data_IF_519417125859
#
_entry.id   IF_519417125859
#
_cell.length_a   1.000
_cell.length_b   1.000
_cell.length_c   1.000
_cell.angle_alpha   90.00
_cell.angle_beta   90.00
_cell.angle_gamma   90.00
#
_symmetry.space_group_name_H-M   'P 1'
#
loop_
_entity.id
_entity.type
_entity.pdbx_description
1 polymer ?
#
# COMPACT_ATOMS: atom_id res chain seq x y z
N UNK A 1 0.82 5.62 -4.25
CA UNK A 1 2.02 6.83 -3.78
C UNK A 1 1.41 7.94 -2.74
N UNK A 2 1.88 8.36 -1.60
CA UNK A 2 2.18 9.34 -0.86
C UNK A 2 2.85 10.56 -1.14
N UNK A 3 2.22 11.91 -1.39
CA UNK A 3 3.05 12.95 -1.30
C UNK A 3 2.66 13.60 -0.25
N UNK A 4 3.90 14.06 0.57
CA UNK A 4 3.32 14.47 2.06
C UNK A 4 3.83 16.03 1.93
N UNK A 5 3.19 16.64 2.74
CA UNK A 5 3.19 18.24 3.21
C UNK A 5 5.06 18.18 3.29
N UNK A 6 5.44 19.38 2.69
CA UNK A 6 6.97 19.45 3.10
C UNK A 6 8.13 18.47 2.00
N UNK A 7 7.51 18.09 1.37
CA UNK A 7 7.64 17.87 -0.42
C UNK A 7 8.85 15.91 0.33
N UNK A 8 8.33 15.36 1.02
CA UNK A 8 7.98 14.02 1.54
C UNK A 8 7.10 13.27 0.43
N UNK A 9 8.11 12.13 -0.20
CA UNK A 9 7.18 10.88 -1.39
C UNK A 9 7.55 9.44 -1.19
N UNK A 10 6.64 8.80 -0.72
CA UNK A 10 6.51 7.91 -0.53
C UNK A 10 5.85 6.77 -1.39
N UNK A 11 6.05 5.58 -1.95
CA UNK A 11 5.75 4.85 -2.90
C UNK A 11 5.20 3.68 -1.64
N UNK A 12 3.92 3.09 -1.98
CA UNK A 12 3.34 1.85 -1.78
C UNK A 12 3.14 0.98 -2.20
N UNK A 13 3.41 -0.12 -2.92
CA UNK A 13 3.25 -1.16 -3.57
C UNK A 13 3.78 -0.93 -4.93
N UNK A 14 3.99 -1.19 -6.04
CA UNK A 14 3.54 -0.87 -7.41
C UNK A 14 3.97 -2.19 -8.40
N UNK A 15 3.14 -2.89 -8.15
CA UNK A 15 2.76 -3.94 -9.47
C UNK A 15 1.97 -4.49 -10.17
N UNK A 16 1.91 -5.36 -10.95
CA UNK A 16 1.00 -6.14 -11.82
C UNK A 16 1.15 -7.73 -11.92
N UNK A 17 0.26 -8.26 -11.63
CA UNK A 17 0.22 -9.51 -12.24
C UNK A 17 0.17 -9.66 -13.64
N UNK A 18 -0.64 -9.24 -14.79
CA UNK A 18 -0.62 -9.47 -15.81
C UNK A 18 -0.35 -8.16 -16.68
N UNK A 19 -0.04 -7.44 -16.47
CA UNK A 19 0.82 -6.11 -17.08
C UNK A 19 2.71 -6.66 -17.19
N UNK A 20 3.48 -6.39 -18.09
CA UNK A 20 4.89 -6.17 -17.95
C UNK A 20 4.91 -4.79 -17.93
N UNK A 21 6.44 -4.51 -17.48
CA UNK A 21 6.95 -3.43 -17.79
C UNK A 21 6.23 -2.09 -17.28
N UNK A 22 5.76 -2.44 -15.73
CA UNK A 22 4.82 -1.35 -14.71
C UNK A 22 5.96 0.39 -14.59
N UNK A 23 6.64 0.12 -14.21
CA UNK A 23 7.77 1.11 -13.71
C UNK A 23 7.98 2.09 -15.25
N UNK A 24 8.20 1.23 -15.84
CA UNK A 24 8.78 1.96 -17.43
C UNK A 24 7.41 2.54 -18.09
N UNK A 25 6.20 2.09 -17.86
CA UNK A 25 5.62 2.67 -18.75
C UNK A 25 3.94 3.23 -17.93
N UNK A 26 4.06 3.24 -16.82
CA UNK A 26 3.05 3.76 -15.54
C UNK A 26 3.68 4.58 -14.93
N UNK A 27 4.87 4.42 -13.98
CA UNK A 27 5.58 4.56 -12.47
C UNK A 27 6.31 5.74 -13.02
N UNK A 28 7.11 5.83 -13.94
CA UNK A 28 7.91 6.46 -14.51
C UNK A 28 7.82 7.68 -15.23
N UNK A 29 6.94 7.50 -15.97
CA UNK A 29 5.95 8.40 -16.96
C UNK A 29 5.14 9.31 -15.74
N UNK A 30 4.24 8.69 -14.31
CA UNK A 30 4.02 9.32 -13.79
C UNK A 30 4.86 9.96 -13.15
N UNK A 31 5.66 9.54 -12.69
CA UNK A 31 6.60 10.80 -11.73
C UNK A 31 7.22 11.60 -12.42
N UNK A 32 7.97 11.58 -13.82
CA UNK A 32 7.94 12.57 -14.75
C UNK A 32 7.23 13.73 -14.68
N UNK A 33 5.37 13.22 -14.72
CA UNK A 33 4.35 14.38 -14.82
C UNK A 33 4.42 15.04 -13.52
N UNK A 34 5.05 14.54 -12.57
CA UNK A 34 4.43 15.28 -11.37
C UNK A 34 6.36 16.01 -10.79
N UNK A 35 7.09 16.18 -11.54
CA UNK A 35 7.92 16.40 -11.22
C UNK A 35 8.84 15.79 -10.45
N UNK A 36 8.19 14.48 -10.06
CA UNK A 36 9.26 13.85 -8.93
C UNK A 36 10.35 13.27 -9.54
N UNK A 37 11.69 12.83 -8.86
CA UNK A 37 12.56 12.35 -9.01
C UNK A 37 13.03 12.14 -7.68
N UNK A 38 12.58 12.40 -6.61
CA UNK A 38 13.43 11.62 -5.43
C UNK A 38 12.12 11.04 -4.76
N UNK A 39 12.28 9.58 -3.67
CA UNK A 39 11.42 9.14 -3.48
C UNK A 39 12.00 8.93 -2.24
N UNK A 40 11.43 9.28 -0.77
CA UNK A 40 12.08 9.67 0.30
C UNK A 40 11.75 7.44 0.88
N UNK A 41 10.83 7.28 0.59
CA UNK A 41 10.41 5.84 0.82
C UNK A 41 10.13 4.58 0.08
N UNK A 42 10.15 3.51 -0.57
CA UNK A 42 9.54 2.80 -1.21
C UNK A 42 9.29 1.69 -0.41
N UNK A 43 7.68 1.30 -0.05
CA UNK A 43 7.70 0.58 1.11
C UNK A 43 6.54 -1.11 0.84
N UNK A 44 6.57 -1.92 0.99
CA UNK A 44 6.23 -3.08 0.30
C UNK A 44 5.46 -4.17 1.02
N UNK A 45 4.32 -4.04 1.22
CA UNK A 45 3.23 -4.81 2.30
C UNK A 45 3.57 -6.20 1.84
N UNK A 46 3.99 -6.72 1.16
CA UNK A 46 3.97 -8.43 0.71
C UNK A 46 4.69 -8.38 -1.03
N UNK A 47 5.12 -9.47 -0.91
CA UNK A 47 6.28 -10.17 -2.00
C UNK A 47 5.56 -10.48 -3.18
N UNK A 48 3.84 -10.58 -3.46
CA UNK A 48 3.15 -11.14 -4.82
C UNK A 48 3.72 -9.83 -5.81
N UNK A 49 3.65 -10.67 -6.87
CA UNK A 49 4.25 -10.25 -8.44
C UNK A 49 3.04 -8.90 -8.37
N UNK A 50 2.06 -8.85 -8.14
CA UNK A 50 1.16 -7.54 -8.37
C UNK A 50 1.29 -6.64 -7.21
N UNK A 51 2.14 -7.07 -6.52
CA UNK A 51 2.66 -5.30 -5.80
C UNK A 51 3.87 -5.20 -5.83
N UNK A 52 5.06 -6.03 -6.24
CA UNK A 52 6.70 -6.19 -5.78
C UNK A 52 6.84 -5.53 -7.44
N UNK A 53 6.07 -5.97 -8.50
CA UNK A 53 7.09 -6.15 -10.16
C UNK A 53 7.46 -5.01 -10.72
N UNK A 54 6.61 -3.74 -10.65
CA UNK A 54 6.90 -2.46 -10.96
C UNK A 54 8.28 -1.60 -10.16
N UNK A 55 8.40 -1.96 -8.89
CA UNK A 55 9.24 -1.84 -7.97
C UNK A 55 10.70 -2.73 -8.00
N UNK A 56 10.44 -3.91 -8.50
CA UNK A 56 11.52 -4.71 -8.80
C UNK A 56 12.16 -3.90 -10.27
N UNK A 57 11.45 -3.99 -11.07
CA UNK A 57 11.59 -3.21 -12.72
C UNK A 57 12.42 -1.72 -12.34
N UNK A 58 11.75 -0.67 -10.99
CA UNK A 58 12.14 0.20 -10.78
C UNK A 58 13.65 0.23 -10.27
N UNK A 59 13.48 -0.78 -9.13
CA UNK A 59 15.14 -0.79 -8.80
C UNK A 59 16.35 -1.83 -9.57
N UNK A 60 15.81 -2.45 -10.40
CA UNK A 60 16.81 -2.09 -11.68
C UNK A 60 17.00 -1.27 -12.70
N UNK A 61 16.59 -0.34 -12.89
CA UNK A 61 16.48 0.45 -13.64
C UNK A 61 17.50 1.82 -12.79
N UNK A 62 17.39 1.54 -11.36
CA UNK A 62 18.18 2.65 -10.54
C UNK A 62 19.79 2.25 -10.66
N UNK A 63 20.04 0.95 -10.34
CA UNK A 63 21.24 -0.08 -10.28
C UNK A 63 21.80 0.30 -11.54
N UNK A 64 21.13 0.02 -12.55
CA UNK A 64 21.77 0.18 -14.36
C UNK A 64 21.82 1.47 -14.71
N UNK A 65 21.37 2.58 -13.76
CA UNK A 65 21.67 4.27 -14.09
C UNK A 65 21.11 4.25 -15.35
N UNK A 66 19.53 3.90 -15.42
CA UNK A 66 18.47 3.78 -17.03
C UNK A 66 17.57 4.81 -16.17
N UNK A 67 17.49 5.30 -15.28
CA UNK A 67 16.33 5.84 -14.65
C UNK A 67 17.25 7.38 -13.54
N UNK A 68 16.89 8.71 -13.80
CA UNK A 68 17.54 9.62 -12.81
C UNK A 68 16.70 9.33 -11.65
N UNK A 69 15.39 9.30 -11.33
CA UNK A 69 14.40 8.66 -10.14
C UNK A 69 15.92 8.04 -9.01
N UNK A 70 15.64 8.22 -8.16
CA UNK A 70 16.55 7.96 -7.08
C UNK A 70 15.55 7.60 -5.43
N UNK A 71 15.95 6.69 -4.79
CA UNK A 71 14.71 6.02 -3.60
C UNK A 71 16.11 6.28 -1.85
N UNK A 72 15.65 7.08 -0.65
CA UNK A 72 16.47 6.81 0.34
C UNK A 72 16.19 5.52 0.41
N UNK A 73 15.31 4.71 0.64
CA UNK A 73 14.53 3.93 1.88
C UNK A 73 14.31 2.91 0.97
N UNK A 74 14.51 1.63 1.31
CA UNK A 74 13.66 0.27 0.99
C UNK A 74 12.83 -0.23 2.44
N UNK A 75 11.55 -0.17 2.49
CA UNK A 75 11.19 -0.79 3.46
C UNK A 75 10.15 -1.99 3.39
N UNK A 76 10.64 -2.82 4.10
CA UNK A 76 9.37 -4.36 4.17
C UNK A 76 9.68 -4.60 5.34
N UNK A 77 8.70 -5.51 5.42
CA UNK A 77 8.21 -6.45 6.39
C UNK A 77 9.33 -7.42 7.38
N UNK A 78 9.31 -7.60 8.61
CA UNK A 78 10.44 -8.14 9.13
C UNK A 78 10.07 -9.56 9.21
N UNK A 79 10.38 -10.50 8.70
CA UNK A 79 9.95 -12.27 8.39
C UNK A 79 11.07 -12.76 8.85
N UNK A 80 10.76 -13.77 9.98
CA UNK A 80 12.10 -14.62 10.05
C UNK A 80 12.55 -15.72 8.95
N UNK A 81 11.47 -16.28 8.39
CA UNK A 81 11.54 -16.93 6.95
C UNK A 81 10.89 -15.94 5.68
N UNK A 82 11.72 -15.37 4.94
CA UNK A 82 11.43 -14.93 3.85
C UNK A 82 11.54 -15.40 2.24
N UNK A 83 10.64 -15.28 1.53
CA UNK A 83 10.59 -15.68 0.33
C UNK A 83 12.11 -15.22 -0.24
N UNK A 84 12.65 -16.44 -1.21
CA UNK A 84 13.68 -15.97 -2.36
C UNK A 84 13.53 -14.69 -2.86
N UNK A 85 12.42 -14.35 -3.32
CA UNK A 85 12.27 -13.09 -3.86
C UNK A 85 12.78 -12.12 -3.13
N UNK A 86 12.58 -11.79 -1.64
CA UNK A 86 12.68 -10.77 -1.10
C UNK A 86 14.42 -10.77 -0.86
N UNK A 87 15.40 -11.44 -0.99
CA UNK A 87 16.52 -10.84 -0.61
C UNK A 87 17.00 -10.37 -2.09
N UNK A 88 16.26 -10.44 -2.92
CA UNK A 88 16.56 -10.04 -4.28
C UNK A 88 16.23 -8.87 -4.16
N UNK A 89 14.99 -7.89 -3.58
CA UNK A 89 14.60 -6.89 -3.02
C UNK A 89 15.70 -6.09 -2.61
N UNK A 90 16.01 -6.86 -1.90
CA UNK A 90 17.12 -6.08 -0.61
C UNK A 90 18.44 -5.84 -1.44
N UNK A 91 19.09 -7.00 -2.05
CA UNK A 91 20.26 -6.81 -3.51
C UNK A 91 20.48 -5.46 -4.31
N UNK A 92 18.93 -5.35 -5.05
CA UNK A 92 18.96 -4.41 -5.65
C UNK A 92 18.94 -3.02 -5.42
N UNK A 93 18.19 -2.92 -4.01
CA UNK A 93 17.69 -1.74 -3.35
C UNK A 93 18.84 -1.32 -2.87
N UNK A 94 20.11 -2.27 -2.29
CA UNK A 94 21.30 -1.89 -1.84
C UNK A 94 22.28 -1.65 -3.25
N UNK A 95 22.41 -2.31 -4.21
CA UNK A 95 23.23 -1.84 -5.18
C UNK A 95 22.90 -0.65 -5.99
N UNK A 96 21.45 -0.22 -5.39
CA UNK A 96 20.80 0.99 -6.03
C UNK A 96 21.52 2.39 -4.82
N UNK A 97 22.22 1.96 -4.21
CA UNK A 97 22.64 2.85 -2.58
C UNK A 97 21.35 3.48 -2.09
N UNK A 98 20.11 2.60 -1.67
CA UNK A 98 19.32 2.32 -0.83
C UNK A 98 19.35 2.06 0.81
N UNK A 99 19.16 2.76 1.68
CA UNK A 99 19.49 2.12 2.90
C UNK A 99 17.81 0.67 2.70
N UNK A 100 18.09 -0.22 3.85
CA UNK A 100 16.83 -1.31 3.94
C UNK A 100 16.92 -1.65 4.99
N UNK A 101 15.41 -1.13 5.50
CA UNK A 101 14.46 -0.60 6.58
C UNK A 101 13.84 -2.07 7.05
N UNK A 102 13.84 -3.08 7.73
CA UNK A 102 13.07 -4.13 8.36
C UNK A 102 11.96 -4.05 9.78
N UNK A 103 10.91 -3.91 8.85
CA UNK A 103 9.96 -3.02 9.96
C UNK A 103 8.63 -4.16 10.70
N UNK A 104 8.29 -4.33 11.99
CA UNK A 104 7.59 -5.07 12.59
C UNK A 104 6.85 -4.50 13.66
N UNK A 105 5.46 -4.89 14.23
CA UNK A 105 4.48 -4.06 14.87
C UNK A 105 5.09 -3.48 15.85
N UNK A 106 4.91 -1.88 15.87
CA UNK A 106 4.77 -1.25 17.16
C UNK A 106 6.11 0.09 16.41
N UNK A 107 6.83 -0.34 14.89
CA UNK A 107 7.84 0.43 14.91
C UNK A 107 6.75 1.96 14.46
N UNK A 108 7.73 2.94 14.18
CA UNK A 108 7.08 4.41 13.88
C UNK A 108 8.16 5.12 13.20
N UNK A 109 7.58 5.66 12.23
CA UNK A 109 8.51 6.69 11.95
C UNK A 109 7.70 8.04 11.27
N UNK A 110 8.27 9.64 11.50
CA UNK A 110 7.49 10.51 10.59
C UNK A 110 8.45 10.85 10.00
N UNK A 111 7.59 12.03 8.82
CA UNK A 111 7.96 12.58 8.11
C UNK A 111 7.35 14.19 7.74
N UNK A 112 7.58 15.20 8.41
CA UNK A 112 7.48 16.22 8.70
C UNK A 112 5.75 16.26 9.41
N UNK A 113 4.87 16.48 9.48
CA UNK A 113 3.60 16.61 10.34
C UNK A 113 3.49 15.20 9.98
N UNK A 114 3.33 14.24 9.01
CA UNK A 114 3.01 12.81 8.83
C UNK A 114 3.72 11.73 9.73
N UNK A 115 3.12 10.60 10.19
CA UNK A 115 3.10 9.88 11.22
C UNK A 115 2.70 8.43 10.46
N UNK A 116 4.16 7.75 10.33
CA UNK A 116 3.90 6.38 10.05
C UNK A 116 3.75 5.54 11.08
N UNK A 117 2.77 4.49 11.18
CA UNK A 117 2.98 3.73 12.49
C UNK A 117 2.33 2.34 12.14
N UNK A 118 3.18 1.22 12.48
CA UNK A 118 2.98 -0.08 11.80
C UNK A 118 2.12 -0.87 12.64
N UNK A 119 1.50 -1.40 11.99
CA UNK A 119 0.81 -2.13 12.88
C UNK A 119 0.34 -4.08 12.69
N UNK A 120 1.22 -4.26 11.23
CA UNK A 120 1.49 -6.06 11.19
C UNK A 120 2.68 -6.01 10.16
N UNK A 121 3.96 -6.99 10.24
CA UNK A 121 3.51 -8.09 10.90
C UNK A 121 3.84 -8.04 12.51
N UNK A 122 3.36 -8.76 13.34
CA UNK A 122 3.56 -9.00 14.50
C UNK A 122 5.00 -9.80 14.74
N UNK A 123 6.01 -9.70 15.61
CA UNK A 123 6.99 -10.09 15.67
C UNK A 123 6.39 -11.88 16.04
N UNK A 124 5.00 -12.28 16.85
CA UNK A 124 5.15 -13.56 16.94
C UNK A 124 3.53 -13.98 16.03
N UNK A 125 4.32 -13.52 14.90
CA UNK A 125 3.27 -13.55 14.13
C UNK A 125 3.45 -14.81 13.43
N UNK A 126 2.31 -16.48 13.48
CA UNK A 126 2.97 -17.55 13.17
C UNK A 126 1.61 -17.74 11.78
N UNK A 127 2.02 -17.13 10.69
CA UNK A 127 1.26 -17.47 9.55
C UNK A 127 1.81 -18.25 8.76
N UNK A 128 1.07 -19.00 8.42
CA UNK A 128 1.82 -19.77 6.87
C UNK A 128 1.50 -19.48 5.55
N UNK A 129 0.84 -17.86 5.17
CA UNK A 129 0.96 -17.30 4.08
C UNK A 129 1.26 -16.34 4.28
N UNK A 130 2.02 -15.39 3.76
CA UNK A 130 2.94 -14.00 3.08
C UNK A 130 1.66 -12.94 3.21
N UNK A 131 0.70 -13.19 2.65
CA UNK A 131 -0.66 -11.93 2.97
C UNK A 131 -1.03 -12.23 4.32
N UNK A 132 -1.00 -13.14 5.48
CA UNK A 132 -1.53 -12.81 7.13
C UNK A 132 0.02 -12.32 7.41
N UNK A 133 1.05 -12.28 6.82
CA UNK A 133 2.13 -11.43 7.32
C UNK A 133 2.76 -10.29 7.08
N UNK A 134 1.58 -9.97 6.14
CA UNK A 134 2.31 -8.75 5.31
C UNK A 134 1.95 -7.46 6.23
N UNK A 135 2.51 -6.27 5.90
CA UNK A 135 3.18 -5.11 5.92
C UNK A 135 1.83 -4.19 6.74
N UNK A 136 0.58 -3.60 7.62
CA UNK A 136 -0.26 -2.89 7.84
C UNK A 136 0.11 -1.61 7.99
N UNK A 137 -0.18 -0.47 7.81
CA UNK A 137 0.69 0.65 7.95
C UNK A 137 -0.81 1.57 8.15
N UNK A 138 -0.99 2.49 9.37
CA UNK A 138 -1.96 3.56 9.88
C UNK A 138 -1.05 4.78 9.24
N UNK A 139 -1.27 5.91 8.42
CA UNK A 139 -1.02 6.86 8.55
C UNK A 139 -1.80 8.52 9.10
N UNK A 140 -0.70 9.31 9.79
CA UNK A 140 -1.35 9.98 10.85
C UNK A 140 -0.88 11.17 9.88
N UNK A 141 -1.89 12.57 10.08
CA UNK A 141 -1.98 13.54 9.44
C UNK A 141 -2.35 14.89 10.25
N UNK A 142 -2.76 15.19 11.38
CA UNK A 142 -3.38 16.01 12.04
C UNK A 142 -4.40 14.79 12.39
N UNK A 143 -4.93 15.78 12.15
CA UNK A 143 -6.43 14.61 12.33
C UNK A 143 -7.05 13.54 11.72
N UNK A 144 -6.43 13.44 10.27
CA UNK A 144 -6.53 12.50 9.15
C UNK A 144 -5.81 11.37 9.63
N UNK A 145 -6.55 9.88 9.21
CA UNK A 145 -5.71 8.79 9.56
C UNK A 145 -6.25 7.95 8.09
N UNK A 146 -4.91 7.09 7.75
CA UNK A 146 -5.31 6.43 6.17
C UNK A 146 -4.73 5.13 6.60
N UNK A 147 -5.49 4.42 6.05
CA UNK A 147 -4.77 2.98 6.51
C UNK A 147 -4.71 2.25 5.47
N UNK A 148 -3.77 1.47 5.19
CA UNK A 148 -3.45 0.25 4.45
C UNK A 148 -2.96 -1.04 4.72
N UNK A 149 -4.37 -1.88 4.21
CA UNK A 149 -3.66 -2.74 4.67
C UNK A 149 -3.01 -4.19 3.97
N UNK A 150 -2.88 -3.97 2.40
CA UNK A 150 -2.07 -4.95 1.79
C UNK A 150 -2.71 -5.96 1.00
N UNK A 151 -2.68 -6.71 1.56
CA UNK A 151 -3.45 -8.06 1.28
C UNK A 151 -3.77 -8.85 2.27
N UNK A 152 -4.05 -8.35 3.34
CA UNK A 152 -4.07 -8.71 4.82
C UNK A 152 -5.91 -9.26 4.77
N UNK A 153 -5.64 -10.70 5.02
CA UNK A 153 -6.67 -11.23 4.83
C UNK A 153 -8.00 -11.05 6.45
N UNK A 154 -8.72 -12.22 6.40
CA UNK A 154 -9.91 -11.64 7.76
C UNK A 154 -8.71 -12.19 9.05
N UNK A 155 -7.71 -12.97 8.97
CA UNK A 155 -6.97 -13.82 10.05
C UNK A 155 -5.78 -12.62 10.62
N UNK A 156 -5.49 -11.78 9.39
CA UNK A 156 -4.27 -10.51 9.61
C UNK A 156 -5.29 -9.51 10.31
N UNK A 157 -6.33 -9.03 9.84
CA UNK A 157 -7.54 -8.31 10.02
C UNK A 157 -7.62 -8.10 11.54
N UNK A 158 -7.89 -9.75 12.11
CA UNK A 158 -8.53 -9.98 13.25
C UNK A 158 -7.15 -9.69 14.34
N UNK A 159 -6.46 -9.82 14.02
CA UNK A 159 -4.73 -10.04 15.12
C UNK A 159 -4.56 -8.34 15.41
N UNK A 160 -4.86 -7.37 14.61
CA UNK A 160 -4.87 -5.98 14.83
C UNK A 160 -5.95 -5.26 15.40
N UNK A 161 -6.65 -6.07 15.50
CA UNK A 161 -8.80 -5.77 15.80
C UNK A 161 -8.23 -4.44 17.11
N UNK A 162 -7.53 -5.33 17.78
CA UNK A 162 -7.22 -4.01 19.53
C UNK A 162 -6.22 -2.86 18.94
N UNK A 163 -5.71 -2.79 18.06
CA UNK A 163 -4.83 -1.79 17.34
C UNK A 163 -5.43 -0.37 16.59
N UNK A 164 -6.25 -0.98 16.31
CA UNK A 164 -7.01 -0.43 15.18
C UNK A 164 -8.11 1.03 15.74
N UNK A 165 -7.94 2.15 15.12
CA UNK A 165 -8.90 3.40 15.75
C UNK A 165 -9.74 3.12 13.90
N UNK A 166 -10.89 4.46 14.30
CA UNK A 166 -11.53 4.86 13.35
C UNK A 166 -10.57 5.74 12.61
N UNK A 167 -10.77 5.70 10.73
CA UNK A 167 -9.83 6.50 9.93
C UNK A 167 -11.03 6.89 9.01
N UNK A 168 -10.47 7.72 8.27
CA UNK A 168 -11.09 8.88 7.55
C UNK A 168 -10.75 7.76 5.99
N UNK A 169 -9.61 7.56 5.65
CA UNK A 169 -9.18 6.54 4.68
C UNK A 169 -9.01 5.26 4.64
N UNK A 170 -9.46 3.74 3.94
CA UNK A 170 -9.00 2.98 3.73
C UNK A 170 -8.93 2.47 2.35
N UNK A 171 -7.61 1.99 2.56
CA UNK A 171 -7.09 1.15 1.63
C UNK A 171 -7.40 -0.64 1.62
N UNK A 172 -8.58 -0.59 0.80
CA UNK A 172 -9.13 -1.50 0.51
C UNK A 172 -8.17 -3.00 0.92
N UNK A 173 -7.78 -4.14 1.78
CA UNK A 173 -7.36 -5.08 1.69
C UNK A 173 -7.36 -6.37 0.52
N UNK A 174 -6.89 -6.71 -0.07
CA UNK A 174 -6.86 -8.06 -0.93
C UNK A 174 -7.67 -7.49 -2.42
N UNK A 175 -7.45 -6.39 -2.76
CA UNK A 175 -7.89 -5.88 -4.18
C UNK A 175 -9.54 -6.01 -3.93
N UNK A 176 -10.27 -6.21 -2.50
CA UNK A 176 -11.55 -6.55 -2.26
C UNK A 176 -12.06 -7.75 -2.51
N UNK A 177 -10.76 -9.07 -1.99
CA UNK A 177 -10.96 -10.64 -1.88
C UNK A 177 -12.18 -10.96 -0.53
N UNK A 178 -13.09 -11.47 -1.29
CA UNK A 178 -14.04 -12.25 -0.07
C UNK A 178 -13.61 -12.58 1.22
N UNK A 179 -12.06 -12.74 0.97
CA UNK A 179 -11.20 -13.05 2.67
C UNK A 179 -10.53 -11.78 3.40
N UNK A 180 -11.12 -10.91 2.50
CA UNK A 180 -10.36 -9.51 3.37
C UNK A 180 -11.73 -8.70 3.33
N UNK A 181 -11.45 -7.75 4.20
CA UNK A 181 -12.61 -7.02 5.44
C UNK A 181 -13.38 -7.37 5.73
N UNK A 182 -13.12 -8.04 6.42
CA UNK A 182 -14.32 -8.90 7.42
C UNK A 182 -14.97 -8.05 8.49
N UNK A 183 -16.12 -8.05 8.80
CA UNK A 183 -17.38 -7.22 9.69
C UNK A 183 -16.88 -6.56 11.03
N UNK A 184 -16.15 -7.22 11.32
CA UNK A 184 -15.39 -7.30 12.94
C UNK A 184 -14.66 -6.06 12.31
N UNK A 185 -13.84 -6.09 11.54
CA UNK A 185 -12.43 -5.28 10.73
C UNK A 185 -13.19 -3.78 10.43
N UNK A 186 -14.64 -4.05 9.91
CA UNK A 186 -14.81 -2.86 9.28
C UNK A 186 -15.66 -2.06 10.30
N UNK A 187 -16.39 -2.76 11.40
CA UNK A 187 -16.77 -1.97 12.63
C UNK A 187 -16.13 -1.53 13.44
N UNK A 188 -14.43 -1.49 13.36
CA UNK A 188 -13.88 -1.33 14.18
C UNK A 188 -13.00 -0.06 13.59
N UNK A 189 -13.11 0.07 11.74
CA UNK A 189 -11.93 1.07 11.15
C UNK A 189 -13.18 1.97 10.75
N UNK A 190 -14.37 2.08 10.85
CA UNK A 190 -15.31 3.15 10.21
C UNK A 190 -14.81 3.85 9.41
N UNK A 191 -14.71 3.27 8.47
CA UNK A 191 -13.56 4.23 7.11
C UNK A 191 -14.56 5.36 6.28
N UNK A 192 -14.36 6.77 6.58
CA UNK A 192 -15.44 7.33 5.62
C UNK A 192 -15.14 7.21 4.05
N UNK A 193 -14.13 7.03 3.95
CA UNK A 193 -13.68 6.52 2.53
C UNK A 193 -13.02 5.29 2.18
N UNK A 194 -13.37 4.12 1.30
CA UNK A 194 -12.84 3.04 0.64
C UNK A 194 -12.40 2.92 -0.24
N UNK A 195 -10.98 2.46 -0.37
CA UNK A 195 -9.99 2.48 -2.42
C UNK A 195 -10.02 1.24 -2.02
N UNK A 196 -10.56 0.49 -3.51
CA UNK A 196 -10.29 -0.31 -4.18
C UNK A 196 -9.72 -0.65 -5.26
N UNK A 197 -8.44 -1.21 -5.12
CA UNK A 197 -7.44 -1.14 -6.44
C UNK A 197 -7.65 -2.23 -7.52
N UNK A 198 -8.11 -2.59 -8.33
CA UNK A 198 -8.48 -3.86 -9.34
C UNK A 198 -8.45 -3.85 -10.34
N UNK A 199 -8.32 -4.52 -10.83
CA UNK A 199 -8.86 -4.29 -12.85
C UNK A 199 -9.70 -4.44 -13.41
N UNK A 200 -10.84 -4.31 -14.29
CA UNK A 200 -12.05 -5.05 -15.24
C UNK A 200 -11.68 -6.09 -15.48
N UNK A 201 -10.64 -6.77 -15.56
CA UNK A 201 -10.11 -7.76 -16.69
C UNK A 201 -9.11 -9.05 -15.41
N UNK A 202 -9.17 -8.56 -14.42
CA UNK A 202 -8.27 -9.55 -13.35
C UNK A 202 -9.31 -10.62 -13.10
N UNK A 203 -8.58 -12.20 -13.18
CA UNK A 203 -8.71 -13.62 -12.91
C UNK A 203 -9.76 -14.29 -11.86
N UNK A 204 -9.10 -13.20 -10.33
CA UNK A 204 -9.77 -13.67 -9.43
C UNK A 204 -11.33 -13.10 -9.09
N UNK A 205 -11.73 -12.54 -9.88
CA UNK A 205 -12.94 -12.06 -9.50
C UNK A 205 -13.29 -10.81 -8.30
N UNK A 206 -12.33 -10.07 -8.51
CA UNK A 206 -12.04 -8.77 -7.55
C UNK A 206 -12.43 -7.82 -7.83
N UNK A 207 -13.10 -6.96 -7.48
CA UNK A 207 -14.21 -7.17 -6.04
C UNK A 207 -14.76 -7.84 -5.61
N UNK A 208 -14.96 -8.87 -4.83
CA UNK A 208 -16.44 -9.85 -4.70
C UNK A 208 -17.72 -9.03 -3.92
N UNK A 209 -18.24 -9.78 -4.58
CA UNK A 209 -19.94 -9.22 -4.21
C UNK A 209 -20.22 -8.71 -2.99
N UNK A 210 -19.37 -9.96 -1.61
CA UNK A 210 -19.62 -10.04 -0.61
C UNK A 210 -18.84 -8.83 0.41
N UNK A 211 -17.34 -8.27 -0.31
CA UNK A 211 -16.85 -7.50 0.05
C UNK A 211 -17.23 -6.00 0.14
N UNK A 212 -17.38 -5.89 -1.16
CA UNK A 212 -19.04 -4.65 -1.20
C UNK A 212 -19.53 -4.46 -1.09
N UNK A 213 -20.63 -5.64 -0.52
CA UNK A 213 -21.83 -5.60 -0.05
C UNK A 213 -21.20 -4.76 1.81
N UNK A 214 -20.15 -5.58 2.14
CA UNK A 214 -19.86 -5.55 3.22
C UNK A 214 -19.44 -4.19 3.48
N UNK A 215 -18.86 -3.27 2.84
CA UNK A 215 -18.18 -1.94 2.83
C UNK A 215 -19.36 -0.82 2.43
N UNK A 216 -20.56 -1.35 1.80
CA UNK A 216 -21.47 -0.69 1.76
C UNK A 216 -22.38 -1.15 3.20
N UNK A 217 -22.50 -1.53 3.94
CA UNK A 217 -22.89 -2.16 4.99
C UNK A 217 -22.27 -0.94 6.21
N UNK A 218 -20.70 -0.90 5.72
CA UNK A 218 -20.63 0.09 7.03
C UNK A 218 -20.25 1.20 6.66
N UNK A 219 -20.73 1.69 5.69
CA UNK A 219 -20.99 3.31 5.35
C UNK A 219 -20.28 3.76 4.58
N UNK A 220 -19.18 2.86 4.32
CA UNK A 220 -18.12 3.55 3.45
C UNK A 220 -18.09 4.48 2.12
N UNK A 221 -17.88 5.22 1.81
CA UNK A 221 -18.09 5.81 0.19
C UNK A 221 -16.29 4.94 -0.85
N UNK A 222 -17.26 4.05 -1.40
CA UNK A 222 -16.26 2.84 -1.71
C UNK A 222 -16.26 3.61 -3.24
N UNK A 223 -14.88 3.42 -3.54
CA UNK A 223 -14.09 3.92 -4.87
C UNK A 223 -13.44 2.80 -5.23
N UNK A 224 -13.37 2.93 -6.96
CA UNK A 224 -12.85 1.54 -7.98
C UNK A 224 -11.92 1.96 -8.54
N UNK A 225 -10.73 1.43 -8.76
CA UNK A 225 -10.08 1.77 -9.73
C UNK A 225 -10.32 1.33 -11.04
N UNK A 226 -10.82 0.00 -11.11
CA UNK A 226 -11.50 -0.17 -12.30
C UNK A 226 -12.49 0.72 -13.28
N UNK A 227 -13.48 1.47 -12.25
CA UNK A 227 -13.92 2.18 -12.90
C UNK A 227 -13.94 4.00 -12.75
N UNK A 228 -13.04 4.24 -12.21
CA UNK A 228 -12.55 5.53 -12.10
C UNK A 228 -11.04 5.87 -11.90
N UNK A 229 -10.53 4.82 -12.68
CA UNK A 229 -9.12 4.77 -13.48
C UNK A 229 -8.14 5.50 -11.87
N UNK A 230 -7.33 6.27 -11.77
CA UNK A 230 -6.50 6.66 -10.90
C UNK A 230 -7.50 7.51 -10.10
N UNK A 231 -7.13 6.99 -8.39
CA UNK A 231 -7.85 7.86 -7.24
C UNK A 231 -7.32 8.52 -6.67
N UNK A 232 -7.17 9.65 -6.58
CA UNK A 232 -5.97 10.59 -5.31
C UNK A 232 -6.88 11.06 -4.49
N UNK A 233 -6.79 10.43 -3.06
CA UNK A 233 -7.27 10.59 -1.99
C UNK A 233 -6.32 12.39 -1.72
N UNK A 234 -6.95 13.51 -1.16
CA UNK A 234 -6.62 14.88 -0.40
C UNK A 234 -6.71 14.96 0.50
N UNK A 235 -6.24 15.37 1.48
CA UNK A 235 -6.55 16.26 3.11
C UNK A 235 -6.00 17.08 3.24
N UNK A 236 -6.40 17.89 4.14
CA UNK A 236 -5.66 19.43 4.59
C UNK A 236 -5.28 18.83 6.62
N UNK A 237 -5.46 17.35 6.62
CA UNK A 237 -5.85 16.86 8.06
C UNK A 237 -7.02 17.16 8.30
N UNK A 238 -8.00 17.68 8.00
CA UNK A 238 -9.34 17.56 8.79
C UNK A 238 -10.42 17.49 7.62
N UNK A 239 -10.39 17.80 6.42
CA UNK A 239 -11.36 17.56 5.48
C UNK A 239 -10.38 16.34 4.12
N UNK A 240 -11.26 15.68 3.92
CA UNK A 240 -11.06 14.99 2.83
C UNK A 240 -11.72 14.87 1.68
N UNK A 241 -11.23 15.06 0.96
CA UNK A 241 -11.51 15.11 -1.05
C UNK A 241 -10.82 13.90 -2.12
N UNK A 242 -11.56 13.24 -3.13
CA UNK A 242 -11.29 12.41 -3.28
C UNK A 242 -11.39 12.94 -5.15
N UNK A 243 -10.67 12.99 -5.69
CA UNK A 243 -10.28 12.98 -7.06
C UNK A 243 -10.36 11.54 -8.22
N UNK A 244 -10.90 11.64 -9.34
CA UNK A 244 -10.70 10.68 -10.17
C UNK A 244 -10.51 11.03 -11.30
N UNK A 245 -9.52 10.04 -11.89
CA UNK A 245 -9.16 10.63 -13.37
C UNK A 245 -10.41 10.09 -14.15
N UNK A 246 -11.37 9.20 -13.86
CA UNK A 246 -12.16 9.31 -14.81
C UNK A 246 -13.42 9.57 -14.00
N UNK A 247 -14.88 10.04 -14.33
CA UNK A 247 -16.00 10.68 -13.59
C UNK A 247 -16.87 10.30 -14.51
N UNK A 248 -17.34 9.30 -14.00
CA UNK A 248 -18.87 8.83 -14.22
C UNK A 248 -19.98 9.68 -13.78
#
# INVERSE_FOLDING_TARGET
>A
MLEIPDGGVFLMDCGSSNKKNTAQYQLLPYLKSRGISHINGIMISHTDKDHISGIMELLEFMEQGLTSVRSDALILPDWEEPPEVYNTLIHLAQSAGMKVLQVECGNSFRMGEAGFHILAPAKDALGEDVNEEGMVVELEYRDFRGLFTGDAGEPAEKAILNRLRDVDFLKVGHHGSRYSSCREFLDQVKAEVAVISCSDSNTYGHPSPETTLRLKKSGAKTEFTMKNGAITVCTDGKKLRVERFVNE
#
